data_IF_574355109459
#
_entry.id   IF_574355109459
#
_cell.length_a   1.000
_cell.length_b   1.000
_cell.length_c   1.000
_cell.angle_alpha   90.00
_cell.angle_beta   90.00
_cell.angle_gamma   90.00
#
_symmetry.space_group_name_H-M   'P 1'
#
loop_
_entity.id
_entity.type
_entity.pdbx_description
1 polymer ?
#
# COMPACT_ATOMS: atom_id res chain seq x y z
N UNK A 1 -18.15 2.20 32.20
CA UNK A 1 -16.33 1.45 33.25
C UNK A 1 -15.78 2.08 32.61
N UNK A 2 -15.24 2.88 33.72
CA UNK A 2 -13.50 3.47 33.70
C UNK A 2 -13.50 4.73 33.22
N UNK A 3 -13.70 5.63 33.36
CA UNK A 3 -12.73 7.04 33.30
C UNK A 3 -10.96 6.87 33.64
N UNK A 4 -10.66 6.03 32.90
CA UNK A 4 -8.95 6.29 33.06
C UNK A 4 -8.21 7.20 31.94
N UNK A 5 -8.19 8.83 32.21
CA UNK A 5 -7.63 9.31 30.94
C UNK A 5 -6.32 9.49 30.19
N UNK A 6 -6.66 8.16 29.39
CA UNK A 6 -6.01 7.95 28.62
C UNK A 6 -6.12 7.95 27.25
N UNK A 7 -5.48 9.01 26.47
CA UNK A 7 -6.02 9.38 25.11
C UNK A 7 -5.55 8.16 24.22
N UNK A 8 -6.58 7.58 23.32
CA UNK A 8 -6.34 6.35 22.70
C UNK A 8 -5.00 6.94 21.82
N UNK A 9 -4.57 5.71 21.74
CA UNK A 9 -3.48 6.17 20.70
C UNK A 9 -3.46 4.93 18.83
N UNK A 10 -2.37 4.76 18.33
CA UNK A 10 -2.72 4.16 17.20
C UNK A 10 -3.41 2.82 17.74
N UNK A 11 -2.61 2.02 18.31
CA UNK A 11 -2.76 0.47 18.73
C UNK A 11 -4.36 0.64 19.24
N UNK A 12 -4.91 1.53 20.27
CA UNK A 12 -6.11 1.27 20.79
C UNK A 12 -7.18 1.54 19.63
N UNK A 13 -6.75 2.54 18.59
CA UNK A 13 -7.92 2.86 17.61
C UNK A 13 -7.94 1.93 16.62
N UNK A 14 -6.45 0.92 16.02
CA UNK A 14 -6.65 -0.70 15.58
C UNK A 14 -7.37 -1.50 16.04
N UNK A 15 -7.32 -1.67 17.10
CA UNK A 15 -8.55 -2.62 18.15
C UNK A 15 -9.85 -2.13 17.86
N UNK A 16 -10.33 -1.27 18.27
CA UNK A 16 -11.53 -0.48 18.46
C UNK A 16 -11.96 -0.54 16.86
N UNK A 17 -11.57 0.25 16.09
CA UNK A 17 -11.87 -0.23 14.37
C UNK A 17 -11.88 -1.56 14.10
N UNK A 18 -10.98 -2.26 14.40
CA UNK A 18 -11.19 -4.38 13.92
C UNK A 18 -12.31 -4.30 15.20
N UNK A 19 -12.78 -4.48 16.27
CA UNK A 19 -14.34 -4.51 16.05
C UNK A 19 -15.39 -4.52 16.17
N UNK A 20 -15.09 -3.04 15.60
CA UNK A 20 -16.52 -2.71 14.93
C UNK A 20 -16.92 -3.35 13.44
N UNK A 21 -15.62 -3.39 12.78
CA UNK A 21 -15.48 -3.52 11.53
C UNK A 21 -15.83 -5.31 11.57
N UNK A 22 -15.88 -6.20 12.77
CA UNK A 22 -15.54 -7.62 12.73
C UNK A 22 -17.48 -7.91 13.09
N UNK A 23 -18.22 -6.63 14.26
CA UNK A 23 -19.46 -6.73 14.42
C UNK A 23 -20.62 -6.61 13.46
N UNK A 24 -19.67 -6.38 11.83
CA UNK A 24 -20.57 -5.97 10.47
C UNK A 24 -21.09 -4.75 11.17
N UNK A 25 -20.90 -3.78 11.94
CA UNK A 25 -21.56 -2.64 12.43
C UNK A 25 -21.67 -1.72 11.07
N UNK A 26 -22.49 -1.23 10.98
CA UNK A 26 -22.64 0.37 9.67
C UNK A 26 -21.93 1.20 10.06
N UNK A 27 -21.34 1.67 8.35
CA UNK A 27 -20.22 2.97 7.99
C UNK A 27 -20.59 3.82 9.11
N UNK A 28 -21.86 3.93 9.79
CA UNK A 28 -22.02 5.42 10.82
C UNK A 28 -21.15 5.05 12.34
N UNK A 29 -20.59 3.62 12.68
CA UNK A 29 -20.27 3.52 13.82
C UNK A 29 -19.12 3.67 13.84
N UNK A 30 -18.21 3.79 12.73
CA UNK A 30 -17.07 3.86 12.03
C UNK A 30 -16.62 5.26 12.09
N UNK A 31 -17.97 5.89 11.66
CA UNK A 31 -18.13 7.57 11.76
C UNK A 31 -18.25 8.61 13.19
N UNK A 32 -18.72 7.52 14.01
CA UNK A 32 -18.83 7.95 15.47
C UNK A 32 -17.41 7.78 15.66
N UNK A 33 -16.97 6.47 15.84
CA UNK A 33 -15.28 6.24 16.16
C UNK A 33 -13.87 7.30 16.00
N UNK A 34 -14.59 7.57 14.33
CA UNK A 34 -13.61 9.06 13.85
C UNK A 34 -13.64 10.07 14.32
N UNK A 35 -14.86 10.49 14.82
CA UNK A 35 -15.42 11.76 15.46
C UNK A 35 -14.67 11.61 16.87
N UNK A 36 -15.02 10.61 18.36
CA UNK A 36 -14.32 9.98 19.03
C UNK A 36 -13.00 10.08 19.25
N UNK A 37 -12.04 9.50 18.33
CA UNK A 37 -10.53 9.18 18.32
C UNK A 37 -9.59 10.45 17.95
N UNK A 38 -10.53 11.15 16.84
CA UNK A 38 -9.97 12.46 16.29
C UNK A 38 -10.09 13.69 17.51
N UNK A 39 -11.53 13.80 18.05
CA UNK A 39 -11.56 14.83 19.33
C UNK A 39 -11.05 15.09 20.48
N UNK A 40 -10.65 13.24 20.88
CA UNK A 40 -9.74 13.19 21.83
C UNK A 40 -8.58 13.23 21.87
N UNK A 41 -8.03 13.75 20.20
CA UNK A 41 -6.89 14.24 19.87
C UNK A 41 -5.67 13.25 20.05
N UNK A 42 -6.26 11.99 20.08
CA UNK A 42 -5.12 10.39 20.53
C UNK A 42 -4.80 9.99 19.09
N UNK A 43 -5.37 10.44 18.07
CA UNK A 43 -5.15 9.69 16.87
C UNK A 43 -5.52 10.86 15.47
N UNK A 44 -4.72 10.85 14.38
CA UNK A 44 -4.73 11.95 13.60
C UNK A 44 -5.85 11.08 12.59
N UNK A 45 -6.55 11.90 11.75
CA UNK A 45 -7.16 11.34 10.40
C UNK A 45 -6.36 10.51 10.00
N UNK A 46 -5.14 10.14 9.07
CA UNK A 46 -3.88 9.82 8.52
C UNK A 46 -4.00 8.26 9.42
N UNK A 47 -3.72 8.52 10.58
CA UNK A 47 -3.60 7.08 11.44
C UNK A 47 -4.92 6.21 11.41
N UNK A 48 -5.81 6.95 11.54
CA UNK A 48 -7.28 6.33 11.62
C UNK A 48 -7.46 5.72 10.27
N UNK A 49 -7.43 5.90 9.04
CA UNK A 49 -7.82 5.73 7.71
C UNK A 49 -6.91 4.95 7.48
N UNK A 50 -5.62 4.57 7.73
CA UNK A 50 -4.54 3.98 7.32
C UNK A 50 -4.86 2.68 8.02
N UNK A 51 -5.45 2.58 9.84
CA UNK A 51 -5.69 1.78 10.49
C UNK A 51 -6.73 1.06 9.81
N UNK A 52 -7.65 1.71 9.64
CA UNK A 52 -8.67 1.17 9.24
C UNK A 52 -8.96 0.61 7.78
N UNK A 53 -7.97 0.77 7.17
CA UNK A 53 -7.88 0.30 5.57
C UNK A 53 -6.58 -1.40 5.87
N UNK A 54 -5.94 -1.17 6.97
CA UNK A 54 -5.38 -2.25 7.70
C UNK A 54 -6.54 -3.07 8.21
N UNK A 55 -7.25 -3.08 8.88
CA UNK A 55 -8.20 -3.53 9.17
C UNK A 55 -9.15 -4.43 8.57
N UNK A 56 -9.37 -3.78 7.14
CA UNK A 56 -10.52 -3.82 6.50
C UNK A 56 -9.65 -5.39 5.69
N UNK A 57 -8.14 -4.36 4.99
CA UNK A 57 -7.27 -6.10 4.43
C UNK A 57 -7.68 -7.16 5.78
N UNK A 58 -7.05 -7.13 6.77
CA UNK A 58 -6.96 -8.45 7.56
C UNK A 58 -8.37 -9.38 7.46
N UNK A 59 -9.53 -8.56 7.50
CA UNK A 59 -10.41 -9.15 7.60
C UNK A 59 -10.90 -9.42 6.57
N UNK A 60 -9.94 -9.68 5.29
CA UNK A 60 -10.81 -9.50 3.63
C UNK A 60 -11.90 -8.93 2.72
N UNK A 61 -11.95 -7.67 3.27
CA UNK A 61 -13.29 -7.00 2.47
C UNK A 61 -12.20 -6.27 2.08
N UNK A 62 -12.06 -6.62 1.19
CA UNK A 62 -10.90 -6.30 0.15
C UNK A 62 -11.26 -4.66 -1.19
N UNK A 63 -13.13 -4.68 -1.04
CA UNK A 63 -13.60 -3.55 -1.76
C UNK A 63 -13.50 -2.42 -0.88
N UNK A 64 -13.83 -2.78 -0.02
CA UNK A 64 -14.00 -1.54 1.25
C UNK A 64 -12.58 -1.12 1.91
N UNK A 65 -11.41 -1.89 1.93
CA UNK A 65 -9.56 -1.50 1.87
C UNK A 65 -9.76 -0.95 0.91
N UNK A 66 -10.04 -0.87 -0.47
CA UNK A 66 -9.81 0.05 -1.36
C UNK A 66 -10.62 1.25 -1.78
N UNK A 67 -11.71 1.30 -1.47
CA UNK A 67 -12.45 2.30 -1.38
C UNK A 67 -11.93 3.84 -0.10
N UNK A 68 -11.80 2.50 0.75
CA UNK A 68 -11.47 3.82 2.06
C UNK A 68 -9.80 4.14 1.27
N UNK A 69 -9.15 3.62 0.93
CA UNK A 69 -8.12 3.84 0.88
C UNK A 69 -7.49 5.04 -0.45
N UNK A 70 -8.54 4.84 -1.43
CA UNK A 70 -8.95 5.93 -2.63
C UNK A 70 -10.06 6.94 -1.76
N UNK A 71 -10.45 7.02 -0.77
CA UNK A 71 -11.18 8.09 -0.16
C UNK A 71 -10.04 9.29 0.73
N UNK A 72 -8.26 8.37 1.30
CA UNK A 72 -7.52 9.29 1.34
C UNK A 72 -6.71 10.24 0.49
N UNK A 73 -6.61 9.26 -0.46
CA UNK A 73 -5.55 10.08 -1.67
C UNK A 73 -6.59 11.23 -1.92
N UNK A 74 -7.83 10.79 -2.24
CA UNK A 74 -9.09 11.59 -2.65
C UNK A 74 -8.92 13.37 -2.17
N UNK A 75 -9.10 12.65 -0.40
CA UNK A 75 -9.15 14.10 0.13
C UNK A 75 -7.31 14.71 0.24
N UNK A 76 -6.71 14.08 0.21
CA UNK A 76 -5.19 14.66 0.41
C UNK A 76 -4.81 14.47 1.78
N UNK A 77 -5.06 13.15 2.44
CA UNK A 77 -5.32 12.38 3.66
C UNK A 77 -4.12 11.51 3.25
N UNK A 78 -3.03 11.68 3.60
CA UNK A 78 -1.69 10.77 3.58
C UNK A 78 -1.62 9.22 4.40
N UNK A 79 -1.73 7.98 3.18
CA UNK A 79 -1.39 7.11 4.23
C UNK A 79 -0.51 6.69 4.56
N UNK A 80 -0.45 5.71 5.42
CA UNK A 80 0.94 5.30 6.09
C UNK A 80 1.52 4.28 4.93
N UNK A 81 2.94 3.96 5.13
CA UNK A 81 3.94 2.79 4.90
C UNK A 81 3.00 1.36 4.55
N UNK A 82 2.78 0.93 5.86
CA UNK A 82 1.98 -0.55 5.85
C UNK A 82 0.93 -0.68 5.23
N UNK A 83 -0.33 0.71 5.53
CA UNK A 83 -1.61 0.89 4.12
C UNK A 83 -1.50 0.49 2.86
N UNK A 84 -0.13 1.29 2.69
CA UNK A 84 0.45 1.82 1.22
C UNK A 84 0.62 -0.16 1.13
N UNK A 85 1.36 -0.59 1.70
CA UNK A 85 1.96 -2.12 1.02
C UNK A 85 0.94 -2.82 1.08
N UNK A 86 0.33 -2.69 1.86
CA UNK A 86 -0.65 -3.59 1.98
C UNK A 86 -1.97 -4.07 1.14
N UNK A 87 -2.11 -2.74 0.33
CA UNK A 87 -3.27 -2.39 -0.51
C UNK A 87 -2.69 -3.07 -1.97
N UNK A 88 -1.61 -2.39 -2.07
CA UNK A 88 -0.94 -2.76 -3.69
C UNK A 88 -0.24 -4.27 -3.55
N UNK A 89 0.12 -5.45 -2.24
CA UNK A 89 0.15 -6.30 -2.28
C UNK A 89 -0.92 -7.44 -2.40
N UNK A 90 -1.77 -6.41 -1.87
CA UNK A 90 -3.41 -7.37 -2.19
C UNK A 90 -3.56 -7.24 -3.47
N UNK A 91 -3.49 -6.00 -4.39
CA UNK A 91 -3.61 -6.06 -5.83
C UNK A 91 -3.11 -7.24 -6.82
N UNK A 92 -1.80 -7.11 -6.21
CA UNK A 92 -0.23 -7.84 -6.84
C UNK A 92 -0.80 -9.24 -6.99
N UNK A 93 -1.84 -9.76 -5.34
CA UNK A 93 -1.98 -10.90 -5.17
C UNK A 93 -3.25 -11.72 -6.34
N UNK A 94 -3.80 -10.47 -6.13
CA UNK A 94 -5.06 -11.11 -7.31
C UNK A 94 -5.00 -10.55 -8.92
N UNK A 95 -3.40 -10.11 -8.93
CA UNK A 95 -3.07 -10.66 -10.66
C UNK A 95 -3.86 -9.26 -11.23
N UNK A 96 -4.17 -7.92 -10.54
CA UNK A 96 -4.71 -6.66 -10.93
C UNK A 96 -3.43 -5.86 -10.90
N UNK A 97 -2.49 -6.32 -11.89
CA UNK A 97 -1.03 -5.41 -11.77
C UNK A 97 -1.16 -4.50 -12.38
N UNK A 98 -1.70 -4.04 -13.53
CA UNK A 98 -2.30 -2.85 -13.64
C UNK A 98 -2.98 -1.65 -12.67
N UNK A 99 -4.00 -1.92 -12.42
CA UNK A 99 -4.60 -1.37 -11.23
C UNK A 99 -3.80 -0.88 -10.37
N UNK A 100 -2.73 -2.18 -10.08
CA UNK A 100 -1.54 -2.10 -8.69
C UNK A 100 -0.30 -0.63 -9.18
N UNK A 101 -0.12 -0.73 -10.87
CA UNK A 101 0.67 0.18 -11.38
C UNK A 101 0.17 1.59 -10.80
N UNK A 102 -1.42 1.60 -11.06
CA UNK A 102 -1.79 3.25 -11.05
C UNK A 102 -2.08 3.79 -10.12
N UNK A 103 -2.07 2.65 -9.01
CA UNK A 103 -2.12 2.88 -7.49
C UNK A 103 -0.85 3.38 -6.98
N UNK A 104 0.20 2.75 -7.36
CA UNK A 104 1.09 3.01 -7.12
C UNK A 104 1.96 4.61 -7.50
N UNK A 105 1.57 5.08 -9.18
CA UNK A 105 1.76 6.09 -9.63
C UNK A 105 0.66 7.12 -8.77
N UNK A 106 0.29 6.67 -8.26
CA UNK A 106 -1.07 7.88 -7.46
C UNK A 106 -0.09 7.91 -6.19
N UNK A 107 0.03 6.93 -5.19
CA UNK A 107 1.10 7.17 -4.14
C UNK A 107 2.79 7.94 -4.27
N UNK A 108 3.30 7.74 -5.45
CA UNK A 108 4.32 8.43 -5.83
C UNK A 108 4.00 9.84 -5.44
N UNK A 109 2.82 10.20 -6.22
CA UNK A 109 2.77 11.79 -6.10
C UNK A 109 2.62 12.47 -4.67
N UNK A 110 2.04 11.52 -3.91
CA UNK A 110 2.48 12.00 -2.29
C UNK A 110 3.32 11.77 -1.32
N UNK A 111 4.49 10.85 -2.14
CA UNK A 111 5.91 10.63 -1.53
C UNK A 111 5.90 9.81 -0.49
N UNK A 112 4.80 8.91 -0.59
CA UNK A 112 4.78 7.85 0.30
C UNK A 112 5.56 6.48 -0.28
N UNK A 113 6.47 6.63 -1.02
CA UNK A 113 6.95 5.28 -2.06
C UNK A 113 7.97 4.84 -1.22
N UNK A 114 8.57 5.39 -0.40
CA UNK A 114 9.90 5.02 0.53
C UNK A 114 9.44 4.31 1.66
N UNK A 115 8.24 4.47 2.25
CA UNK A 115 7.78 3.15 3.31
C UNK A 115 7.35 2.25 3.38
N UNK A 116 7.25 2.12 1.88
CA UNK A 116 6.52 0.81 0.96
C UNK A 116 7.55 -0.51 1.07
N UNK A 117 6.77 -1.83 1.55
CA UNK A 117 7.85 -2.49 1.58
C UNK A 117 8.49 -3.26 0.03
N UNK A 118 9.95 -3.32 0.30
CA UNK A 118 10.34 -3.39 -1.10
C UNK A 118 10.52 -4.72 -1.71
N UNK A 119 9.35 -5.74 -1.53
CA UNK A 119 9.21 -6.86 -1.88
C UNK A 119 7.78 -6.60 -2.90
N UNK A 120 6.96 -5.50 -2.32
CA UNK A 120 5.48 -5.25 -3.13
C UNK A 120 6.10 -4.78 -4.70
N UNK A 121 7.40 -3.99 -4.74
CA UNK A 121 8.02 -3.42 -5.86
C UNK A 121 8.33 -4.51 -6.41
N UNK A 122 8.93 -5.72 -6.21
CA UNK A 122 9.44 -6.54 -6.72
C UNK A 122 8.71 -7.27 -7.47
N UNK A 123 7.31 -7.87 -6.33
CA UNK A 123 6.25 -9.03 -7.31
C UNK A 123 5.33 -8.07 -8.19
N UNK A 124 5.35 -7.02 -7.81
CA UNK A 124 4.82 -6.18 -8.85
C UNK A 124 5.37 -5.82 -10.05
N UNK A 125 6.94 -5.91 -10.85
CA UNK A 125 7.32 -5.83 -11.69
C UNK A 125 7.88 -7.01 -12.35
N UNK A 126 7.93 -8.06 -11.38
CA UNK A 126 7.78 -9.37 -12.13
C UNK A 126 6.18 -9.64 -12.81
N UNK A 127 5.03 -9.74 -12.09
CA UNK A 127 4.14 -9.71 -13.06
C UNK A 127 3.73 -8.70 -14.43
N UNK A 128 3.78 -7.53 -14.12
CA UNK A 128 3.61 -6.82 -15.16
C UNK A 128 4.79 -7.11 -16.95
N UNK A 129 5.96 -7.51 -16.17
CA UNK A 129 6.55 -8.33 -16.91
C UNK A 129 6.05 -9.51 -17.88
N UNK A 130 5.44 -10.33 -17.20
CA UNK A 130 4.60 -11.40 -17.15
C UNK A 130 3.71 -11.58 -18.05
N UNK A 131 2.69 -10.43 -17.95
CA UNK A 131 2.15 -9.68 -18.63
C UNK A 131 2.34 -9.14 -19.80
N UNK A 132 3.36 -9.20 -19.85
CA UNK A 132 4.09 -8.77 -21.68
C UNK A 132 4.24 -7.17 -20.89
N UNK A 133 3.79 -6.01 -19.90
CA UNK A 133 2.87 -4.90 -19.90
C UNK A 133 4.68 -4.09 -19.49
N UNK A 134 5.57 -3.95 -20.45
CA UNK A 134 6.46 -3.68 -20.84
C UNK A 134 6.77 -1.93 -20.65
N UNK A 135 5.81 -1.36 -21.25
CA UNK A 135 6.40 -0.12 -20.52
C UNK A 135 5.94 0.67 -18.93
N UNK A 136 5.41 -0.28 -18.23
CA UNK A 136 5.12 -0.22 -16.78
C UNK A 136 5.79 -0.56 -16.69
N UNK A 137 6.49 -1.69 -16.58
CA UNK A 137 8.08 -2.52 -15.93
C UNK A 137 8.91 -1.74 -16.15
N UNK A 138 9.31 -1.24 -17.36
CA UNK A 138 10.48 -0.30 -17.62
C UNK A 138 10.25 0.90 -16.78
N UNK A 139 9.04 1.88 -16.42
CA UNK A 139 8.86 2.75 -15.73
C UNK A 139 9.26 2.52 -13.86
N UNK A 140 8.47 1.33 -13.33
CA UNK A 140 8.66 0.63 -12.26
C UNK A 140 10.05 0.54 -12.02
N UNK A 141 10.53 -0.51 -12.84
CA UNK A 141 12.30 -0.60 -12.80
C UNK A 141 13.31 0.44 -12.44
N UNK A 142 13.04 1.62 -13.61
CA UNK A 142 13.87 2.92 -13.27
C UNK A 142 13.53 3.91 -12.01
N UNK A 143 12.05 3.75 -11.72
CA UNK A 143 12.06 4.41 -10.17
C UNK A 143 12.67 3.41 -9.14
N UNK A 144 12.66 2.46 -9.35
CA UNK A 144 13.70 1.44 -8.31
C UNK A 144 14.51 1.63 -7.93
N UNK A 145 15.41 1.85 -9.17
CA UNK A 145 16.84 2.24 -9.41
C UNK A 145 17.08 3.84 -8.84
N UNK A 146 16.47 4.67 -9.46
CA UNK A 146 16.90 5.84 -9.13
C UNK A 146 16.42 6.43 -7.78
N UNK A 147 15.78 5.82 -7.00
CA UNK A 147 15.55 5.34 -5.46
C UNK A 147 16.30 4.50 -4.94
N UNK A 148 17.28 3.92 -5.43
CA UNK A 148 18.10 2.90 -4.61
C UNK A 148 17.70 2.39 -3.80
N UNK A 149 16.47 1.71 -4.23
CA UNK A 149 16.00 0.14 -3.55
C UNK A 149 16.51 -0.84 -3.45
N UNK A 150 16.87 -1.47 -1.69
CA UNK A 150 17.88 -3.15 -1.91
C UNK A 150 16.89 -3.68 -2.67
N UNK A 151 17.16 -4.37 -3.91
CA UNK A 151 16.63 -5.47 -4.41
C UNK A 151 17.17 -6.81 -3.62
N UNK A 152 16.40 -7.83 -3.47
CA UNK A 152 16.68 -9.31 -2.96
C UNK A 152 17.90 -9.61 -4.52
N UNK A 153 18.44 -10.24 -4.36
CA UNK A 153 19.35 -11.43 -5.23
C UNK A 153 18.19 -12.46 -5.93
N UNK A 154 17.58 -13.12 -5.62
CA UNK A 154 16.98 -13.94 -6.14
C UNK A 154 15.29 -13.12 -7.06
N UNK A 155 15.28 -11.79 -6.61
CA UNK A 155 14.37 -11.13 -7.80
C UNK A 155 15.24 -10.47 -8.97
N UNK A 156 16.67 -9.82 -8.57
CA UNK A 156 16.85 -9.52 -9.43
C UNK A 156 17.54 -10.68 -11.50
N UNK A 157 17.43 -11.80 -10.71
CA UNK A 157 17.80 -12.40 -11.88
C UNK A 157 16.61 -12.48 -12.39
N UNK A 158 15.66 -13.04 -11.30
CA UNK A 158 13.84 -12.94 -12.24
C UNK A 158 13.72 -11.57 -13.40
N UNK A 159 14.10 -10.81 -12.79
CA UNK A 159 13.89 -9.34 -13.13
C UNK A 159 14.26 -8.79 -14.60
N UNK A 160 15.80 -9.30 -14.39
CA UNK A 160 16.60 -9.32 -15.62
C UNK A 160 16.02 -10.29 -16.89
N UNK A 161 15.91 -11.83 -16.41
CA UNK A 161 15.15 -12.45 -17.20
C UNK A 161 13.53 -12.20 -18.21
N UNK A 162 13.13 -11.34 -17.07
CA UNK A 162 11.49 -10.82 -17.89
C UNK A 162 12.07 -9.47 -18.53
N UNK A 163 12.84 -8.70 -18.58
CA UNK A 163 13.06 -7.73 -19.36
C UNK A 163 13.91 -8.02 -20.44
N UNK A 164 15.02 -9.17 -20.82
CA UNK A 164 15.01 -9.70 -21.74
C UNK A 164 14.05 -10.23 -22.74
N UNK A 165 13.26 -10.29 -22.33
CA UNK A 165 12.12 -10.76 -23.55
C UNK A 165 11.38 -9.66 -23.70
N UNK A 166 11.14 -8.40 -22.99
CA UNK A 166 10.63 -6.93 -23.36
C UNK A 166 11.77 -6.60 -24.40
N UNK A 167 13.13 -6.64 -24.56
CA UNK A 167 13.80 -6.05 -25.00
C UNK A 167 14.90 -4.61 -24.52
N UNK A 168 14.53 -4.22 -23.22
CA UNK A 168 15.06 -3.31 -22.60
C UNK A 168 16.61 -3.64 -21.90
N UNK A 169 17.38 -3.52 -22.96
CA UNK A 169 18.59 -3.82 -22.75
C UNK A 169 19.56 -2.66 -21.50
N UNK A 170 19.24 -1.38 -21.35
CA UNK A 170 19.84 -0.49 -20.59
C UNK A 170 20.04 -0.73 -19.74
N UNK A 171 18.22 -0.91 -18.73
CA UNK A 171 17.87 -1.58 -18.29
C UNK A 171 18.39 -2.73 -16.98
N UNK A 172 18.39 -3.37 -18.05
CA UNK A 172 19.12 -5.06 -17.53
C UNK A 172 20.70 -4.62 -17.31
N UNK A 173 21.21 -3.93 -18.32
CA UNK A 173 22.83 -3.61 -17.19
C UNK A 173 23.21 -2.96 -16.47
N UNK A 174 22.08 -1.64 -16.12
CA UNK A 174 22.33 -0.77 -14.64
C UNK A 174 22.12 -2.23 -13.46
N UNK A 175 20.86 -2.97 -13.54
CA UNK A 175 20.34 -4.06 -12.60
C UNK A 175 21.92 -5.07 -12.44
N UNK A 176 22.55 -5.41 -13.49
CA UNK A 176 23.39 -6.37 -13.14
C UNK A 176 24.43 -5.99 -12.45
N UNK A 177 24.85 -4.92 -12.58
CA UNK A 177 26.17 -3.95 -11.97
C UNK A 177 25.87 -3.59 -10.79
N UNK A 178 24.38 -3.53 -9.76
CA UNK A 178 24.20 -3.22 -8.33
C UNK A 178 24.05 -4.41 -7.71
#
# INVERSE_FOLDING_TARGET
MGDRGCSPNRVTASVLIQGVLENGEDVKDLSKLIDKLVKLGGVSLSEFFSSATVSLIRLKRWEEAEKMFRLMLVRGIRPDGLACSLVLRELCLLERYHDCFLLYEEIEKVDVVSTIDTDVHSVLLLGLCEQGRSWEAAKLAKSMLDKKMRLKVSQVEKIIQALKKTGDEDLMRRLSTS
#
